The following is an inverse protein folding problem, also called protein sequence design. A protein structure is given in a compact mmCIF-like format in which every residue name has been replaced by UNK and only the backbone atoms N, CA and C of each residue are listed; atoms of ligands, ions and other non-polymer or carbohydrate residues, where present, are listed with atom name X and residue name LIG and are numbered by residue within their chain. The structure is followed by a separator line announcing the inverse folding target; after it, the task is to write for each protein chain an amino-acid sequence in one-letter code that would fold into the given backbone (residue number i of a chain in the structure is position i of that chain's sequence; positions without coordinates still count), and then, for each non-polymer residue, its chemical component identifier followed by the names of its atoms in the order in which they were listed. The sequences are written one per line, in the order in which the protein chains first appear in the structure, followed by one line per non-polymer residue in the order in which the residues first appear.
data_IF_448882052034
#
_entry.id   IF_448882052034
#
_cell.length_a   1.000
_cell.length_b   1.000
_cell.length_c   1.000
_cell.angle_alpha   90.00
_cell.angle_beta   90.00
_cell.angle_gamma   90.00
#
_symmetry.space_group_name_H-M   'P 1'
#
loop_
_entity.id
_entity.type
_entity.pdbx_description
1 polymer ?
#
# COMPACT_ATOMS: atom_id res chain seq x y z
N UNK A 1 -26.66 24.64 10.05
CA UNK A 1 -25.81 23.96 8.43
C UNK A 1 -26.69 23.23 7.86
N UNK A 2 -26.72 22.86 6.42
CA UNK A 2 -27.74 22.52 5.88
C UNK A 2 -27.75 20.81 5.50
N UNK A 3 -28.82 19.70 5.54
CA UNK A 3 -28.10 18.33 5.41
C UNK A 3 -27.34 17.87 4.25
N UNK A 4 -27.35 18.42 3.21
CA UNK A 4 -26.56 18.44 1.80
C UNK A 4 -25.04 18.84 2.66
N UNK A 5 -24.48 19.81 3.36
CA UNK A 5 -23.30 19.80 3.98
C UNK A 5 -22.62 19.06 4.81
N UNK A 6 -23.56 18.76 5.51
CA UNK A 6 -23.25 17.25 6.42
C UNK A 6 -22.91 15.91 5.73
N UNK A 7 -23.84 15.73 4.68
CA UNK A 7 -23.21 14.76 3.41
C UNK A 7 -22.34 14.83 3.27
N UNK A 8 -21.82 15.90 2.32
CA UNK A 8 -20.36 16.03 1.63
C UNK A 8 -18.93 16.20 3.17
N UNK A 9 -19.04 16.78 3.90
CA UNK A 9 -18.45 16.65 5.19
C UNK A 9 -18.01 14.75 5.21
N UNK A 10 -19.07 13.81 5.40
CA UNK A 10 -19.08 13.10 5.69
C UNK A 10 -18.73 12.16 4.74
N UNK A 11 -18.61 12.23 3.64
CA UNK A 11 -17.78 11.89 2.25
C UNK A 11 -16.37 11.79 2.38
N UNK A 12 -16.41 13.15 2.47
CA UNK A 12 -14.55 13.48 2.68
C UNK A 12 -14.14 12.86 3.95
N UNK A 13 -14.41 12.80 4.93
CA UNK A 13 -14.02 12.23 5.71
C UNK A 13 -13.86 10.89 5.89
N UNK A 14 -14.91 9.81 4.72
CA UNK A 14 -14.86 8.75 4.57
C UNK A 14 -13.94 8.53 3.71
N UNK A 15 -13.69 9.31 2.38
CA UNK A 15 -12.48 9.42 2.00
C UNK A 15 -11.01 9.35 1.93
N UNK A 16 -10.69 10.58 2.81
CA UNK A 16 -9.43 10.64 4.00
C UNK A 16 -9.32 9.52 4.84
N UNK A 17 -10.46 8.76 5.52
CA UNK A 17 -10.18 7.51 6.21
C UNK A 17 -9.39 6.27 5.09
N UNK A 18 -10.11 6.20 3.87
CA UNK A 18 -9.40 5.32 3.13
C UNK A 18 -8.51 5.74 2.45
N UNK A 19 -7.82 6.40 2.03
CA UNK A 19 -7.23 6.88 1.32
C UNK A 19 -5.59 6.90 2.78
N UNK A 20 -5.73 7.42 4.26
CA UNK A 20 -5.16 7.16 4.93
C UNK A 20 -4.79 5.31 5.28
N UNK A 21 -5.72 5.08 4.73
CA UNK A 21 -5.54 3.30 5.13
C UNK A 21 -4.68 2.86 4.33
N UNK A 22 -5.67 2.96 2.94
CA UNK A 22 -4.49 2.21 1.62
C UNK A 22 -2.98 2.68 1.90
N UNK A 23 -2.75 4.30 2.01
CA UNK A 23 -1.46 4.46 2.39
C UNK A 23 -0.49 3.40 3.41
N UNK A 24 -1.10 3.50 4.54
CA UNK A 24 -0.18 2.59 5.67
C UNK A 24 -0.20 1.23 4.86
N UNK A 25 -1.12 0.16 3.85
CA UNK A 25 -1.04 -1.08 3.74
C UNK A 25 0.28 -0.57 2.37
N UNK A 26 0.03 0.22 1.72
CA UNK A 26 1.42 0.81 0.82
C UNK A 26 2.79 0.37 1.43
N UNK A 27 3.08 1.70 2.49
CA UNK A 27 4.19 1.59 3.26
C UNK A 27 4.46 0.34 3.88
N UNK A 28 3.63 -0.88 4.43
CA UNK A 28 3.82 -2.13 4.77
C UNK A 28 4.43 -2.62 3.20
N UNK A 29 3.69 -2.87 2.55
CA UNK A 29 4.78 -3.30 1.25
C UNK A 29 5.28 -2.99 0.68
N UNK A 30 5.91 -1.70 0.36
CA UNK A 30 7.40 -1.58 0.36
C UNK A 30 8.29 -1.67 1.49
N UNK A 31 8.01 -2.16 2.76
CA UNK A 31 9.25 -2.41 3.82
C UNK A 31 9.25 -4.05 3.86
N UNK A 32 8.55 -4.32 3.50
CA UNK A 32 8.52 -5.95 3.20
C UNK A 32 9.12 -6.34 2.47
N UNK A 33 9.26 -5.59 1.05
CA UNK A 33 9.77 -5.77 -0.28
C UNK A 33 11.06 -5.55 -0.28
N UNK A 34 11.28 -3.98 0.51
CA UNK A 34 12.70 -3.82 0.54
C UNK A 34 13.69 -4.87 1.44
N UNK A 35 12.62 -6.08 1.84
CA UNK A 35 13.48 -6.88 2.67
C UNK A 35 13.52 -8.39 2.31
N UNK A 36 13.06 -8.66 0.58
CA UNK A 36 12.52 -9.55 -0.17
C UNK A 36 11.42 -10.39 0.21
N UNK A 37 10.77 -9.97 0.96
CA UNK A 37 9.36 -10.50 1.36
C UNK A 37 8.04 -10.00 1.37
N UNK A 38 7.18 -10.51 1.42
CA UNK A 38 5.93 -10.28 0.88
C UNK A 38 5.02 -9.74 2.31
N UNK A 39 4.03 -8.70 2.13
CA UNK A 39 3.39 -7.91 2.67
C UNK A 39 1.90 -8.78 2.82
N UNK A 40 1.46 -9.80 3.68
CA UNK A 40 0.36 -10.40 3.78
C UNK A 40 -0.74 -9.83 4.88
N UNK A 41 -1.85 -9.17 4.93
CA UNK A 41 -2.55 -8.30 5.91
C UNK A 41 -2.85 -9.58 7.16
N UNK A 42 -2.87 -8.92 8.44
CA UNK A 42 -2.72 -9.86 9.43
C UNK A 42 -2.11 -10.64 9.92
N UNK A 43 -0.86 -10.73 9.01
CA UNK A 43 0.06 -11.92 9.20
C UNK A 43 1.88 -10.72 9.10
N UNK A 44 2.08 -10.21 8.58
CA UNK A 44 2.99 -9.06 8.35
C UNK A 44 3.84 -9.33 7.77
N UNK A 45 4.99 -9.60 7.10
CA UNK A 45 5.90 -9.61 6.22
C UNK A 45 6.11 -11.23 6.41
N UNK A 46 5.99 -11.99 5.80
CA UNK A 46 6.22 -13.41 5.41
C UNK A 46 7.25 -13.39 3.86
N UNK A 47 8.24 -14.54 4.14
CA UNK A 47 9.19 -15.27 3.42
C UNK A 47 8.31 -16.01 2.02
N UNK A 48 8.63 -15.49 0.88
CA UNK A 48 7.69 -15.85 -0.21
C UNK A 48 7.98 -17.35 -0.14
N UNK A 49 7.24 -18.10 -0.39
CA UNK A 49 7.09 -19.80 -0.76
C UNK A 49 7.96 -20.30 -1.52
N UNK A 50 8.08 -19.50 -2.78
CA UNK A 50 8.91 -19.46 -4.14
C UNK A 50 10.17 -18.09 -4.07
N UNK A 51 11.24 -18.63 -4.35
CA UNK A 51 12.08 -17.59 -4.46
C UNK A 51 11.09 -15.95 -5.62
N UNK A 52 11.16 -14.87 -4.89
CA UNK A 52 10.33 -14.03 -5.78
C UNK A 52 11.41 -14.22 -7.28
N UNK A 53 10.15 -14.24 -8.44
CA UNK A 53 11.41 -13.50 -9.40
C UNK A 53 11.52 -12.41 -10.04
N UNK A 54 13.03 -12.55 -9.74
CA UNK A 54 13.90 -11.03 -9.50
C UNK A 54 13.61 -10.73 -11.28
N UNK A 55 12.72 -10.13 -11.39
CA UNK A 55 12.82 -9.48 -12.52
C UNK A 55 13.74 -8.07 -12.45
N UNK A 56 14.82 -8.18 -12.54
CA UNK A 56 16.22 -7.79 -13.00
C UNK A 56 15.64 -6.31 -13.66
N UNK A 57 14.53 -5.75 -13.20
CA UNK A 57 14.06 -4.25 -13.32
C UNK A 57 15.02 -3.23 -12.75
N UNK A 58 16.24 -3.87 -12.75
CA UNK A 58 17.89 -2.84 -13.10
C UNK A 58 19.09 -3.04 -13.80
N UNK A 59 18.68 -2.37 -14.58
CA UNK A 59 19.90 -2.02 -15.69
C UNK A 59 19.84 -1.83 -16.89
N UNK A 60 19.15 -1.77 -18.01
CA UNK A 60 18.86 -1.43 -19.43
C UNK A 60 18.54 0.49 -18.97
N UNK A 61 19.39 1.26 -18.83
CA UNK A 61 19.43 2.75 -18.87
C UNK A 61 20.80 2.69 -19.03
N UNK A 62 21.25 3.34 -20.25
CA UNK A 62 23.00 3.57 -20.66
C UNK A 62 23.63 2.62 -20.43
N UNK A 63 24.07 2.02 -21.76
CA UNK A 63 25.20 1.92 -22.50
C UNK A 63 25.00 2.43 -23.99
#
# INVERSE_FOLDING_TARGET
MSPRAIAIVLIVVALLLLLSWGARIYVAHMRCDGLGMIYEAGKGCIEPSRPPAIILERGLKRT
#
